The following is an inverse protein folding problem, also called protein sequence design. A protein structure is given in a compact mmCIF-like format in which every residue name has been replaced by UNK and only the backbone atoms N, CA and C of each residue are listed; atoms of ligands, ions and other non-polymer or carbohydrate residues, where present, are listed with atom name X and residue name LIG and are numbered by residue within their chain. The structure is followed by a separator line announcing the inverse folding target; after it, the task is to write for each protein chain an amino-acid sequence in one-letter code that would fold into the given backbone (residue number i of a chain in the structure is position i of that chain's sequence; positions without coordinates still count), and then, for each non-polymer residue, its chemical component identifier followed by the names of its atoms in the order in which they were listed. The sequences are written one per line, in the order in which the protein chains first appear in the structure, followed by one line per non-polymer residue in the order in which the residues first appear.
data_IF_503897133835
#
_entry.id   IF_503897133835
#
_cell.length_a   1.000
_cell.length_b   1.000
_cell.length_c   1.000
_cell.angle_alpha   90.00
_cell.angle_beta   90.00
_cell.angle_gamma   90.00
#
_symmetry.space_group_name_H-M   'P 1'
#
loop_
_entity.id
_entity.type
_entity.pdbx_description
1 polymer ?
#
# COMPACT_ATOMS: atom_id res chain seq x y z
N UNK A 1 34.84 -71.67 -1.93
CA UNK A 1 34.76 -72.18 -2.61
C UNK A 1 34.08 -72.02 -4.42
N UNK A 2 35.09 -71.75 -5.14
CA UNK A 2 34.64 -70.47 -6.45
C UNK A 2 33.20 -71.01 -6.85
N UNK A 3 32.57 -70.41 -8.03
CA UNK A 3 32.81 -70.31 -9.47
C UNK A 3 32.00 -68.93 -10.12
N UNK A 4 32.92 -68.05 -10.96
CA UNK A 4 32.32 -67.59 -11.76
C UNK A 4 31.38 -67.79 -12.67
N UNK A 5 30.63 -67.15 -13.20
CA UNK A 5 29.91 -66.85 -14.52
C UNK A 5 29.43 -65.41 -14.85
N UNK A 6 29.76 -64.50 -15.32
CA UNK A 6 29.88 -64.54 -16.88
C UNK A 6 29.04 -63.48 -17.74
N UNK A 7 29.46 -62.36 -18.14
CA UNK A 7 28.95 -61.17 -18.43
C UNK A 7 28.69 -61.27 -19.58
N UNK A 8 27.63 -61.25 -20.70
CA UNK A 8 27.07 -61.74 -21.87
C UNK A 8 26.19 -59.83 -22.25
N UNK A 9 27.51 -58.44 -23.17
CA UNK A 9 27.07 -57.75 -23.56
C UNK A 9 25.90 -58.11 -24.77
N UNK A 10 24.69 -57.63 -24.63
CA UNK A 10 23.80 -57.67 -26.03
C UNK A 10 23.81 -55.96 -26.09
N UNK A 11 24.63 -55.34 -27.18
CA UNK A 11 24.24 -53.80 -27.97
C UNK A 11 23.27 -53.93 -28.86
N UNK A 12 22.00 -53.45 -28.88
CA UNK A 12 20.99 -53.44 -30.01
C UNK A 12 20.75 -51.88 -30.31
N UNK A 13 21.45 -51.36 -31.12
CA UNK A 13 21.43 -50.60 -32.58
C UNK A 13 20.09 -50.36 -33.24
N UNK A 14 19.41 -49.29 -32.67
CA UNK A 14 17.76 -49.09 -33.12
C UNK A 14 18.14 -47.25 -34.10
N UNK A 15 17.63 -47.69 -35.10
CA UNK A 15 17.99 -46.72 -36.18
C UNK A 15 16.87 -45.76 -35.91
N UNK A 16 17.44 -44.38 -36.09
CA UNK A 16 16.29 -43.28 -36.49
C UNK A 16 16.37 -42.80 -37.73
N UNK A 17 14.88 -42.43 -38.26
CA UNK A 17 14.56 -42.18 -39.72
C UNK A 17 13.10 -41.35 -39.13
N UNK A 18 12.65 -41.08 -40.08
CA UNK A 18 12.17 -39.41 -39.43
C UNK A 18 10.78 -38.90 -40.17
N UNK A 19 10.10 -37.60 -39.37
CA UNK A 19 9.32 -37.10 -39.69
C UNK A 19 7.99 -37.05 -39.22
N UNK A 20 7.02 -36.62 -38.51
CA UNK A 20 5.60 -35.99 -39.13
C UNK A 20 5.41 -34.72 -38.10
N UNK A 21 5.79 -33.45 -38.25
CA UNK A 21 4.78 -32.19 -37.93
C UNK A 21 3.43 -32.50 -37.58
N UNK A 22 2.97 -32.57 -36.28
CA UNK A 22 1.31 -32.12 -36.69
C UNK A 22 1.38 -30.99 -35.32
N UNK A 23 1.37 -29.60 -35.98
CA UNK A 23 0.37 -28.60 -35.02
C UNK A 23 0.24 -28.38 -33.81
N UNK A 24 0.91 -28.63 -32.60
CA UNK A 24 0.26 -27.92 -31.59
C UNK A 24 0.10 -26.22 -32.07
N UNK A 25 -0.92 -25.58 -31.71
CA UNK A 25 -1.45 -24.42 -31.65
C UNK A 25 -0.74 -23.78 -30.56
N UNK A 26 0.04 -22.84 -30.43
CA UNK A 26 0.51 -22.13 -29.74
C UNK A 26 -0.46 -20.92 -29.45
N UNK A 27 -1.28 -21.55 -28.65
CA UNK A 27 -2.02 -20.23 -27.63
C UNK A 27 -1.64 -19.86 -26.41
N UNK A 28 -0.88 -18.70 -27.86
CA UNK A 28 -0.40 -17.57 -26.57
C UNK A 28 -1.45 -17.57 -25.97
N UNK A 29 -1.10 -17.63 -24.30
CA UNK A 29 -1.66 -16.95 -23.27
C UNK A 29 -1.64 -15.21 -23.49
N UNK A 30 -2.92 -14.71 -24.05
CA UNK A 30 -2.88 -13.68 -24.18
C UNK A 30 -2.48 -12.89 -22.41
N UNK A 31 -1.22 -12.38 -22.63
CA UNK A 31 -0.55 -11.40 -21.64
C UNK A 31 -2.33 -10.37 -21.23
N UNK A 32 -2.66 -10.64 -19.88
CA UNK A 32 -3.37 -9.25 -19.43
C UNK A 32 -2.67 -8.23 -19.23
N UNK A 33 -3.15 -6.75 -20.00
CA UNK A 33 -2.48 -5.85 -19.78
C UNK A 33 -2.11 -5.16 -18.36
N UNK A 34 -1.13 -5.67 -17.99
CA UNK A 34 -0.91 -5.57 -16.20
C UNK A 34 -1.01 -3.58 -16.78
N UNK A 35 -1.76 -2.99 -16.25
CA UNK A 35 -1.28 -1.95 -15.93
C UNK A 35 -0.97 -0.91 -15.21
N UNK A 36 -0.16 -1.55 -14.38
CA UNK A 36 0.45 -1.43 -12.81
C UNK A 36 1.97 -2.53 -12.81
N UNK A 37 3.17 -0.90 -12.18
CA UNK A 37 4.48 -1.76 -12.60
C UNK A 37 4.67 -2.70 -11.22
N UNK A 38 4.73 -4.13 -11.09
CA UNK A 38 4.69 -4.84 -10.06
C UNK A 38 5.84 -4.39 -9.21
N UNK A 39 6.52 -3.60 -9.76
CA UNK A 39 8.24 -3.79 -8.61
C UNK A 39 7.87 -2.39 -7.74
N UNK A 40 7.15 -1.60 -7.79
CA UNK A 40 6.74 -0.35 -6.96
C UNK A 40 5.31 -0.59 -6.59
N UNK A 41 5.63 -0.33 -5.27
CA UNK A 41 4.22 0.19 -3.80
C UNK A 41 3.94 1.22 -4.64
N UNK A 42 2.06 1.63 -4.93
CA UNK A 42 1.46 2.17 -5.35
C UNK A 42 1.06 3.55 -4.46
N UNK A 43 1.08 2.84 -3.26
CA UNK A 43 1.05 4.01 -2.34
C UNK A 43 1.58 5.19 -2.06
N UNK A 44 3.53 4.43 -1.62
CA UNK A 44 4.44 5.24 -1.43
C UNK A 44 5.20 5.43 -2.44
N UNK A 45 5.12 4.59 -3.10
CA UNK A 45 6.90 4.70 -4.18
C UNK A 45 7.73 3.65 -4.17
N UNK A 46 7.73 2.76 -2.91
CA UNK A 46 9.05 2.32 -2.27
C UNK A 46 9.14 0.91 -3.31
N UNK A 47 9.91 -0.03 -3.46
CA UNK A 47 9.90 -1.09 -4.16
C UNK A 47 8.51 -2.12 -3.45
N UNK A 48 8.46 -2.89 -4.17
CA UNK A 48 6.96 -3.81 -3.29
C UNK A 48 7.55 -5.27 -2.62
N UNK A 49 7.05 -5.39 -1.31
CA UNK A 49 7.29 -6.77 -1.82
C UNK A 49 6.45 -8.09 -2.02
N UNK A 50 6.92 -8.85 -2.71
CA UNK A 50 6.34 -9.84 -2.96
C UNK A 50 5.43 -10.78 -1.62
N UNK A 51 6.03 -10.93 -1.02
CA UNK A 51 5.13 -11.16 0.35
C UNK A 51 3.65 -10.86 0.74
N UNK A 52 3.95 -9.60 0.52
CA UNK A 52 2.62 -8.84 0.78
C UNK A 52 1.21 -9.24 -0.53
N UNK A 53 0.27 -9.49 0.02
CA UNK A 53 -0.61 -10.05 -1.12
C UNK A 53 -0.91 -8.56 -1.84
N UNK A 54 -1.13 -8.88 -3.03
CA UNK A 54 -1.68 -8.01 -4.22
C UNK A 54 -3.05 -7.74 -3.77
N UNK A 55 -3.93 -6.42 -4.61
CA UNK A 55 -4.56 -6.39 -4.50
C UNK A 55 -5.39 -6.01 -5.98
N UNK A 56 -6.91 -7.05 -6.45
CA UNK A 56 -7.59 -6.79 -7.40
C UNK A 56 -8.49 -5.76 -7.52
N UNK A 57 -8.22 -4.63 -8.55
CA UNK A 57 -9.44 -3.49 -8.57
C UNK A 57 -9.12 -2.92 -10.02
N UNK A 58 -10.52 -2.87 -10.22
CA UNK A 58 -11.02 -2.78 -11.71
C UNK A 58 -10.46 -3.97 -12.65
N UNK A 59 -9.68 -4.64 -12.54
CA UNK A 59 -9.74 -5.81 -13.22
C UNK A 59 -7.60 -5.44 -13.32
N UNK A 60 -7.34 -4.82 -12.57
CA UNK A 60 -6.02 -4.21 -12.78
C UNK A 60 -5.02 -4.98 -10.72
N UNK A 61 -4.24 -5.41 -11.29
CA UNK A 61 -3.25 -5.81 -9.97
C UNK A 61 -2.34 -4.74 -9.07
N UNK A 62 -2.93 -4.20 -7.98
CA UNK A 62 -1.77 -3.28 -7.25
C UNK A 62 -0.83 -4.16 -6.30
N UNK A 63 0.38 -3.65 -6.12
CA UNK A 63 1.75 -4.11 -5.58
C UNK A 63 1.96 -3.13 -4.10
N UNK A 64 2.42 -3.60 -3.12
CA UNK A 64 2.29 -2.93 -2.07
C UNK A 64 3.76 -3.55 -1.39
N UNK A 65 4.47 -2.09 -0.94
CA UNK A 65 5.61 -2.94 0.37
C UNK A 65 5.51 -3.31 1.65
N UNK A 66 4.63 -2.76 1.56
CA UNK A 66 4.20 -3.93 3.43
C UNK A 66 2.31 -3.51 3.10
N UNK A 67 1.71 -4.30 4.29
CA UNK A 67 0.60 -4.52 5.19
C UNK A 67 0.01 -3.35 5.09
N UNK A 68 0.73 -2.14 5.92
CA UNK A 68 0.07 -1.03 5.70
C UNK A 68 -0.24 -0.44 4.60
N UNK A 69 0.52 -0.03 3.52
CA UNK A 69 0.23 0.06 2.06
C UNK A 69 -0.99 -0.17 1.63
N UNK A 70 -0.84 -1.60 2.08
CA UNK A 70 -2.31 -2.56 1.62
C UNK A 70 -3.83 -2.30 2.02
N UNK A 71 -3.31 -2.21 3.44
CA UNK A 71 -4.88 -1.54 3.92
C UNK A 71 -4.89 0.10 3.84
N UNK A 72 -3.96 1.11 3.70
CA UNK A 72 -4.13 2.26 3.41
C UNK A 72 -4.98 2.17 1.66
N UNK A 73 -4.69 1.40 0.99
CA UNK A 73 -4.95 1.13 -0.77
C UNK A 73 -6.46 0.70 -0.68
N UNK A 74 -7.06 0.04 0.40
CA UNK A 74 -8.36 -1.21 0.63
C UNK A 74 -8.91 0.54 0.98
N UNK A 75 -8.76 1.06 1.98
CA UNK A 75 -9.67 2.14 2.46
C UNK A 75 -9.93 3.10 1.40
N UNK A 76 -9.20 3.50 0.73
CA UNK A 76 -9.76 4.78 -0.60
C UNK A 76 -9.05 3.90 -1.59
N UNK A 77 -9.23 3.15 -2.68
CA UNK A 77 -9.21 2.55 -4.02
C UNK A 77 -8.57 3.43 -4.98
N UNK A 78 -9.59 4.64 -5.11
CA UNK A 78 -9.88 4.95 -6.22
C UNK A 78 -9.07 6.40 -6.09
N UNK A 79 -8.66 6.95 -4.82
CA UNK A 79 -7.32 7.49 -4.54
C UNK A 79 -5.93 7.14 -5.48
N UNK A 80 -5.67 5.91 -5.01
CA UNK A 80 -4.25 5.28 -5.36
C UNK A 80 -4.43 4.56 -6.76
N UNK A 81 -5.29 4.01 -7.47
CA UNK A 81 -5.81 3.57 -8.25
C UNK A 81 -5.59 4.58 -9.56
N UNK A 82 -5.98 6.05 -9.13
CA UNK A 82 -5.82 6.62 -10.64
C UNK A 82 -4.46 7.14 -10.73
N UNK A 83 -3.89 7.51 -10.00
CA UNK A 83 -2.63 8.45 -10.10
C UNK A 83 -1.42 7.32 -9.47
N UNK A 84 0.04 7.57 -10.13
CA UNK A 84 0.82 6.57 -9.16
C UNK A 84 1.60 7.05 -7.90
N UNK A 85 2.15 6.73 -7.10
CA UNK A 85 2.94 7.58 -5.84
C UNK A 85 3.71 8.73 -6.40
N UNK A 86 4.33 8.33 -7.37
CA UNK A 86 5.33 9.39 -8.02
C UNK A 86 4.57 10.55 -8.37
N UNK A 87 3.10 10.50 -9.07
CA UNK A 87 2.68 11.69 -9.20
C UNK A 87 1.61 12.42 -8.35
N UNK A 88 1.54 11.82 -6.86
CA UNK A 88 0.49 12.24 -6.05
C UNK A 88 1.44 13.65 -5.37
N UNK A 89 1.02 14.56 -5.17
CA UNK A 89 1.49 15.39 -4.58
C UNK A 89 0.98 15.36 -2.81
N UNK A 90 2.46 15.33 -1.64
CA UNK A 90 2.09 14.80 -0.29
C UNK A 90 0.86 16.14 0.46
N UNK A 91 0.22 15.64 1.06
CA UNK A 91 -0.39 16.54 1.65
C UNK A 91 0.03 15.94 3.15
N UNK A 92 0.71 17.29 4.03
CA UNK A 92 1.77 17.16 4.79
C UNK A 92 0.55 18.05 5.90
N UNK A 93 0.25 16.95 7.17
CA UNK A 93 -0.47 17.07 8.35
C UNK A 93 0.69 17.59 9.32
N UNK A 94 -0.18 18.33 10.35
CA UNK A 94 0.71 18.89 11.27
C UNK A 94 -0.60 18.77 12.64
N UNK A 95 0.17 18.07 13.61
CA UNK A 95 -0.80 17.97 14.89
C UNK A 95 -0.21 17.39 15.73
N UNK A 96 -0.55 17.98 17.15
CA UNK A 96 -0.41 18.13 18.74
C UNK A 96 -1.26 16.92 18.71
N UNK A 97 -1.36 15.86 19.46
CA UNK A 97 -1.79 14.61 20.31
C UNK A 97 -1.12 14.94 21.45
N UNK A 98 -2.27 14.75 23.07
CA UNK A 98 -2.12 14.42 24.16
C UNK A 98 -1.91 13.40 24.87
N UNK A 99 -0.64 12.92 25.22
CA UNK A 99 -0.69 11.76 25.66
C UNK A 99 -1.46 11.95 27.58
N UNK A 100 -2.01 10.66 28.05
CA UNK A 100 -2.50 10.86 29.17
C UNK A 100 -1.50 11.05 30.01
N UNK A 101 -0.29 10.66 30.46
CA UNK A 101 0.86 11.13 31.04
C UNK A 101 2.06 11.50 30.25
N UNK A 102 2.75 12.10 31.24
CA UNK A 102 4.45 11.88 30.27
C UNK A 102 4.78 10.87 30.18
N UNK A 103 5.64 10.61 29.23
CA UNK A 103 5.97 9.64 29.00
C UNK A 103 7.71 9.59 29.57
N UNK A 104 8.70 8.18 30.49
CA UNK A 104 9.60 8.47 30.91
C UNK A 104 10.36 8.85 29.50
N UNK A 105 11.34 9.93 29.61
CA UNK A 105 12.54 9.70 28.66
C UNK A 105 13.23 8.58 27.43
N UNK A 106 13.30 7.69 28.31
CA UNK A 106 13.83 6.36 27.92
C UNK A 106 12.21 5.71 26.79
N UNK A 107 11.24 5.94 27.20
CA UNK A 107 9.95 5.45 26.93
C UNK A 107 9.27 6.44 25.51
N UNK A 108 9.89 7.77 25.64
CA UNK A 108 10.03 8.72 24.34
C UNK A 108 10.79 8.52 23.51
N UNK A 109 11.71 8.36 23.59
CA UNK A 109 12.74 7.86 22.58
C UNK A 109 12.57 6.66 21.76
N UNK A 110 11.49 5.80 22.79
CA UNK A 110 11.72 4.64 22.16
C UNK A 110 10.06 4.52 21.05
N UNK A 111 9.25 5.65 21.72
CA UNK A 111 8.19 5.95 20.64
C UNK A 111 8.37 6.79 19.55
N UNK A 112 9.28 7.54 19.51
CA UNK A 112 9.55 8.74 18.93
C UNK A 112 9.95 7.60 17.36
N UNK A 113 10.92 6.86 17.62
CA UNK A 113 11.59 5.48 17.10
C UNK A 113 10.55 4.86 16.23
N UNK A 114 9.55 3.98 17.00
CA UNK A 114 8.43 3.20 16.41
C UNK A 114 7.64 4.46 15.61
N UNK A 115 7.28 5.31 16.19
CA UNK A 115 6.26 6.67 15.21
C UNK A 115 6.86 7.01 13.59
N UNK A 116 8.54 7.20 13.48
CA UNK A 116 8.77 7.19 12.95
C UNK A 116 9.59 5.98 11.69
N UNK A 117 9.60 4.89 12.06
CA UNK A 117 9.15 3.73 11.58
C UNK A 117 7.61 3.68 10.66
N UNK A 118 6.62 4.16 10.77
CA UNK A 118 5.37 4.23 10.43
C UNK A 118 5.50 4.82 9.37
N UNK A 119 4.99 4.60 7.88
CA UNK A 119 5.20 4.59 6.33
C UNK A 119 4.06 6.02 6.69
N UNK A 120 5.07 6.69 5.60
CA UNK A 120 4.47 8.30 6.12
C UNK A 120 4.56 9.72 6.94
N UNK A 121 5.17 8.83 8.18
CA UNK A 121 5.43 9.83 9.40
C UNK A 121 6.65 10.57 8.99
N UNK A 122 6.68 12.29 9.15
CA UNK A 122 8.33 12.91 8.69
C UNK A 122 8.63 13.35 10.13
N UNK A 123 8.34 13.68 10.99
CA UNK A 123 8.62 14.63 12.05
C UNK A 123 7.85 14.00 13.41
N UNK A 124 9.00 13.70 14.47
CA UNK A 124 7.70 13.27 15.92
C UNK A 124 8.79 13.89 17.02
N UNK A 125 8.40 14.46 17.60
CA UNK A 125 9.25 15.30 18.58
C UNK A 125 8.13 15.06 20.12
N UNK A 126 8.48 15.17 21.16
CA UNK A 126 7.35 14.57 22.81
C UNK A 126 7.94 15.83 23.90
N UNK A 127 7.49 16.84 24.07
CA UNK A 127 7.61 17.89 25.02
C UNK A 127 6.46 17.24 26.19
N UNK A 128 6.75 16.80 27.38
CA UNK A 128 6.14 16.40 28.45
C UNK A 128 4.89 15.50 28.20
N UNK A 129 3.46 16.05 28.08
CA UNK A 129 2.58 15.14 27.47
C UNK A 129 2.22 15.89 25.97
N UNK A 130 2.76 16.52 25.61
CA UNK A 130 2.55 16.39 24.16
C UNK A 130 3.53 16.16 22.99
N UNK A 131 2.33 15.26 22.27
CA UNK A 131 3.16 14.76 20.92
C UNK A 131 2.85 15.34 19.60
N UNK A 132 4.29 15.99 19.09
CA UNK A 132 4.40 17.14 18.23
C UNK A 132 4.34 15.68 16.84
N UNK A 133 3.83 15.95 15.48
CA UNK A 133 3.81 14.63 14.66
C UNK A 133 3.53 15.65 13.42
N UNK A 134 4.41 15.27 12.59
CA UNK A 134 3.88 16.16 11.13
C UNK A 134 3.82 14.40 10.02
N UNK A 135 3.04 14.64 9.58
CA UNK A 135 2.48 13.22 8.93
C UNK A 135 2.26 13.56 7.16
N UNK A 136 2.49 12.81 6.45
CA UNK A 136 1.80 12.87 4.70
C UNK A 136 0.32 11.81 5.08
N UNK A 137 -0.73 12.62 4.49
CA UNK A 137 -2.42 11.93 5.01
C UNK A 137 -2.68 10.76 4.10
N UNK A 138 -1.66 10.73 2.79
CA UNK A 138 -1.56 9.50 1.80
C UNK A 138 -1.26 8.31 2.13
N UNK A 139 -0.45 8.71 3.43
CA UNK A 139 -0.03 7.11 3.83
C UNK A 139 -0.90 6.56 4.97
N UNK A 140 -0.88 8.00 6.04
CA UNK A 140 -1.06 7.40 7.59
C UNK A 140 -1.88 8.77 7.94
N UNK A 141 -3.01 8.20 8.63
CA UNK A 141 -4.30 9.44 9.26
C UNK A 141 -3.88 9.24 10.51
N UNK A 142 -4.41 10.56 11.30
CA UNK A 142 -4.50 10.31 12.69
C UNK A 142 -5.15 9.48 13.69
N UNK A 143 -5.63 8.37 12.81
CA UNK A 143 -6.25 7.36 13.30
C UNK A 143 -5.51 6.33 13.51
N UNK A 144 -5.21 6.16 12.30
CA UNK A 144 -3.72 5.21 12.27
C UNK A 144 -2.67 5.20 13.47
N UNK A 145 -2.29 6.65 13.68
CA UNK A 145 -1.46 6.96 14.61
C UNK A 145 -1.74 6.67 15.82
N UNK A 146 -3.20 7.13 16.39
CA UNK A 146 -4.00 6.84 17.50
C UNK A 146 -3.86 5.08 17.81
N UNK A 147 -4.33 4.27 16.65
CA UNK A 147 -4.53 3.06 16.78
C UNK A 147 -2.77 2.69 17.44
N UNK A 148 -1.77 2.94 16.18
CA UNK A 148 -0.11 2.93 16.73
C UNK A 148 0.16 3.03 18.06
N UNK A 149 -0.18 3.94 18.62
CA UNK A 149 0.10 4.31 19.73
C UNK A 149 -0.49 3.69 20.83
N UNK A 150 -2.00 3.09 20.86
CA UNK A 150 -2.16 2.27 21.33
C UNK A 150 -1.81 0.76 21.43
N UNK A 151 -1.51 0.33 20.43
CA UNK A 151 -0.41 -0.84 20.21
C UNK A 151 0.53 -0.70 21.04
N UNK A 152 1.23 0.26 21.10
CA UNK A 152 2.46 0.71 21.82
C UNK A 152 2.18 0.34 23.31
N UNK A 153 0.89 0.51 23.60
CA UNK A 153 0.49 0.49 24.90
C UNK A 153 0.33 1.79 25.38
N UNK A 154 0.73 2.84 24.83
CA UNK A 154 0.77 4.45 25.26
C UNK A 154 -0.73 5.12 24.97
N UNK A 155 -1.49 5.22 26.32
CA UNK A 155 -2.84 6.32 26.05
C UNK A 155 -2.52 7.50 25.90
N UNK A 156 -3.65 7.85 25.13
CA UNK A 156 -4.31 9.46 24.82
C UNK A 156 -4.68 9.76 25.90
N UNK A 157 -4.99 11.41 26.08
CA UNK A 157 -6.04 11.80 26.99
C UNK A 157 -7.48 11.39 26.30
N UNK A 158 -8.16 10.92 27.16
CA UNK A 158 -9.32 10.56 27.27
C UNK A 158 -10.71 11.56 27.66
N UNK A 159 -9.96 12.79 28.18
CA UNK A 159 -10.83 13.94 28.10
C UNK A 159 -11.74 14.61 27.30
N UNK A 160 -12.71 14.85 27.42
CA UNK A 160 -14.02 14.69 26.29
C UNK A 160 -13.33 15.58 25.24
N UNK A 161 -12.92 17.08 25.66
CA UNK A 161 -12.28 17.85 24.92
C UNK A 161 -11.48 17.27 23.80
N UNK A 162 -10.51 16.54 24.48
CA UNK A 162 -9.86 15.70 23.44
C UNK A 162 -10.28 14.74 22.31
N UNK A 163 -11.27 13.65 23.12
CA UNK A 163 -12.52 12.75 22.46
C UNK A 163 -12.87 13.48 21.50
N UNK A 164 -13.35 14.99 21.52
CA UNK A 164 -14.22 15.25 20.60
C UNK A 164 -13.13 15.82 19.17
N UNK A 165 -12.15 16.56 20.21
CA UNK A 165 -10.69 17.05 19.07
C UNK A 165 -10.88 15.66 18.00
N UNK A 166 -10.39 14.70 18.38
CA UNK A 166 -10.06 13.81 17.92
C UNK A 166 -11.34 13.25 16.81
N UNK A 167 -11.92 12.96 17.04
CA UNK A 167 -13.28 12.80 16.02
C UNK A 167 -13.66 13.93 14.90
N UNK A 168 -13.19 15.37 15.53
CA UNK A 168 -13.19 16.40 14.42
C UNK A 168 -11.96 16.00 13.54
N UNK A 169 -11.30 15.50 13.70
CA UNK A 169 -9.72 15.59 13.27
C UNK A 169 -9.91 14.61 12.00
N UNK A 170 -10.49 13.45 12.61
CA UNK A 170 -11.15 11.92 11.90
C UNK A 170 -11.75 12.18 10.85
N UNK A 171 -12.53 12.82 10.84
CA UNK A 171 -14.37 13.14 10.27
C UNK A 171 -13.24 14.48 9.30
N UNK A 172 -12.78 15.42 9.98
CA UNK A 172 -12.48 15.83 8.46
C UNK A 172 -11.14 15.24 7.18
N UNK A 173 -10.55 14.87 8.24
CA UNK A 173 -9.34 14.04 6.92
C UNK A 173 -10.24 12.96 6.16
N UNK A 174 -11.15 11.99 6.67
CA UNK A 174 -12.13 11.57 6.09
C UNK A 174 -12.48 12.03 4.89
N UNK A 175 -13.08 13.09 5.38
CA UNK A 175 -13.60 14.06 4.17
C UNK A 175 -12.38 14.31 3.16
N UNK A 176 -11.56 14.88 3.67
CA UNK A 176 -10.63 15.34 2.78
C UNK A 176 -9.95 14.01 1.85
N UNK A 177 -9.70 13.27 2.16
CA UNK A 177 -9.30 11.93 1.39
C UNK A 177 -10.50 11.70 0.49
N UNK A 178 -11.54 11.30 1.23
CA UNK A 178 -13.28 11.44 -0.04
C UNK A 178 -12.75 12.68 -1.31
N UNK A 179 -12.78 13.75 -0.78
CA UNK A 179 -12.72 15.16 -1.97
C UNK A 179 -11.85 14.62 -2.80
N UNK A 180 -10.55 14.10 -1.84
CA UNK A 180 -9.15 14.06 -3.10
C UNK A 180 -9.52 12.47 -4.11
N UNK A 181 -10.26 11.70 -3.59
CA UNK A 181 -10.71 10.83 -4.07
C UNK A 181 -11.91 10.40 -5.62
N UNK A 182 -12.61 11.63 -5.21
CA UNK A 182 -13.62 12.33 -6.19
C UNK A 182 -13.05 12.96 -7.32
N UNK A 183 -12.46 12.05 -8.54
CA UNK A 183 -12.07 12.93 -9.66
C UNK A 183 -12.84 14.45 -9.87
N UNK A 184 -12.51 15.47 -10.20
CA UNK A 184 -13.22 16.87 -10.69
C UNK A 184 -14.00 15.90 -11.43
N UNK A 185 -15.50 16.21 -11.32
CA UNK A 185 -16.36 15.95 -12.32
C UNK A 185 -15.86 16.54 -13.26
N UNK A 186 -15.94 16.56 -14.76
CA UNK A 186 -16.11 17.16 -15.98
C UNK A 186 -17.05 17.56 -15.78
N UNK A 187 -17.53 19.25 -16.03
CA UNK A 187 -18.39 19.88 -15.53
C UNK A 187 -18.68 19.90 -17.23
N UNK A 188 -19.45 19.26 -17.50
CA UNK A 188 -20.40 19.20 -18.86
C UNK A 188 -21.34 20.41 -19.04
N UNK A 189 -20.59 21.47 -18.68
CA UNK A 189 -21.69 22.72 -19.35
C UNK A 189 -21.42 22.77 -20.92
N UNK A 190 -22.13 21.79 -21.77
CA UNK A 190 -21.86 22.19 -23.01
C UNK A 190 -22.98 23.28 -23.14
N UNK A 191 -22.93 24.08 -23.24
CA UNK A 191 -23.98 25.67 -23.45
C UNK A 191 -25.46 24.57 -24.70
N UNK A 192 -26.56 24.59 -24.90
CA UNK A 192 -27.37 24.38 -25.47
C UNK A 192 -27.36 24.46 -26.87
N UNK A 193 -27.26 23.92 -28.39
CA UNK A 193 -27.37 24.44 -29.64
C UNK A 193 -28.43 25.69 -30.05
N UNK A 194 -27.93 26.71 -30.34
CA UNK A 194 -29.32 27.60 -30.48
C UNK A 194 -29.53 29.12 -29.89
N UNK A 195 -29.92 30.36 -30.00
CA UNK A 195 -30.43 30.53 -31.64
C UNK A 195 -29.63 31.92 -32.14
N UNK A 196 -29.41 31.88 -33.70
CA UNK A 196 -28.86 32.79 -34.35
C UNK A 196 -30.59 33.19 -34.41
N UNK A 197 -30.73 34.29 -34.51
CA UNK A 197 -30.82 35.28 -35.01
C UNK A 197 -30.59 36.89 -35.40
#
# INVERSE_FOLDING_TARGET
MARSTTRVSITRKVKRSPSQRRGFSNRERRKPKMNSNPDICHVCGMPSDPAVANVEYHKMYFYFCSEQCRETFLENPGLYAAKSAAEQKEILKRRTLHLAEAPAPEVAELLISYLRDLMGVKEVTVEGERLHISYNLLQVTEAQIEEALTEAGLQLDDSWRERLRRAWVHDTEEIELKNLSAQPSSCCNKPPPGSSK
#
